data_IF_482384291216
#
_entry.id   IF_482384291216
#
_cell.length_a   1.000
_cell.length_b   1.000
_cell.length_c   1.000
_cell.angle_alpha   90.00
_cell.angle_beta   90.00
_cell.angle_gamma   90.00
#
_symmetry.space_group_name_H-M   'P 1'
#
loop_
_entity.id
_entity.type
_entity.pdbx_description
1 polymer ?
#
# COMPACT_ATOMS: atom_id res chain seq x y z
N UNK A 1 -35.22 79.49 35.98
CA UNK A 1 -34.81 78.63 34.78
C UNK A 1 -34.07 77.76 33.99
N UNK A 2 -33.72 76.70 34.39
CA UNK A 2 -32.81 75.62 34.35
C UNK A 2 -33.40 74.69 33.47
N UNK A 3 -32.57 74.14 32.57
CA UNK A 3 -32.52 73.42 31.46
C UNK A 3 -31.98 72.45 31.57
N UNK A 4 -32.55 71.30 31.84
CA UNK A 4 -31.96 70.00 31.68
C UNK A 4 -31.84 69.44 30.04
N UNK A 5 -30.72 68.53 30.15
CA UNK A 5 -29.67 68.24 28.98
C UNK A 5 -30.09 66.69 28.82
N UNK A 6 -31.17 65.91 28.94
CA UNK A 6 -30.84 64.67 28.68
C UNK A 6 -30.03 64.33 27.44
N UNK A 7 -29.39 63.19 28.34
CA UNK A 7 -28.29 62.33 27.48
C UNK A 7 -28.80 61.32 27.09
N UNK A 8 -28.70 60.99 25.39
CA UNK A 8 -29.31 59.73 24.78
C UNK A 8 -27.95 58.58 24.79
N UNK A 9 -28.37 57.57 25.29
CA UNK A 9 -27.01 56.80 25.23
C UNK A 9 -27.47 55.73 23.84
N UNK A 10 -26.76 55.30 23.07
CA UNK A 10 -27.14 54.54 22.17
C UNK A 10 -26.33 53.57 22.20
N UNK A 11 -27.14 52.32 22.55
CA UNK A 11 -26.21 51.21 22.64
C UNK A 11 -26.15 50.32 21.32
N UNK A 12 -24.34 50.10 20.88
CA UNK A 12 -24.32 49.38 19.66
C UNK A 12 -24.37 47.71 20.00
N UNK A 13 -25.46 47.61 19.41
CA UNK A 13 -25.28 46.12 19.30
C UNK A 13 -24.20 45.21 18.16
N UNK A 14 -23.22 44.52 18.52
CA UNK A 14 -22.37 44.07 17.55
C UNK A 14 -23.03 42.62 17.62
N UNK A 15 -23.47 42.82 15.99
CA UNK A 15 -23.86 41.09 15.82
C UNK A 15 -22.33 40.40 15.25
N UNK A 16 -22.21 39.48 16.37
CA UNK A 16 -21.10 38.33 15.99
C UNK A 16 -21.52 37.64 15.24
N UNK A 17 -20.95 37.46 13.67
CA UNK A 17 -20.99 36.57 12.57
C UNK A 17 -20.01 35.17 13.03
N UNK A 18 -20.67 34.17 13.95
CA UNK A 18 -20.12 33.06 14.02
C UNK A 18 -19.89 32.56 12.69
N UNK A 19 -19.06 32.01 12.18
CA UNK A 19 -18.64 31.33 11.02
C UNK A 19 -18.69 29.95 10.85
N UNK A 20 -19.85 29.38 10.49
CA UNK A 20 -19.55 27.96 10.49
C UNK A 20 -18.50 27.08 9.48
N UNK A 21 -17.30 26.97 10.18
CA UNK A 21 -16.50 26.09 9.52
C UNK A 21 -17.11 24.99 8.97
N UNK A 22 -17.08 24.52 7.83
CA UNK A 22 -17.36 23.00 6.84
C UNK A 22 -16.80 21.88 7.78
N UNK A 23 -18.06 20.89 8.13
CA UNK A 23 -17.60 19.68 8.76
C UNK A 23 -16.87 19.22 7.54
N UNK A 24 -15.57 19.09 8.61
CA UNK A 24 -13.50 18.55 7.47
C UNK A 24 -15.09 16.70 7.04
N UNK A 25 -14.62 17.02 5.62
CA UNK A 25 -14.82 15.45 5.02
C UNK A 25 -13.79 14.12 5.51
N UNK A 26 -14.24 13.32 6.58
CA UNK A 26 -13.81 12.45 6.91
C UNK A 26 -13.44 11.87 6.00
N UNK A 27 -12.08 11.31 5.69
CA UNK A 27 -11.69 10.44 4.39
C UNK A 27 -11.98 9.21 4.66
N UNK A 28 -12.63 8.68 3.54
CA UNK A 28 -12.82 7.71 3.06
C UNK A 28 -12.42 6.35 3.17
N UNK A 29 -12.05 5.36 3.93
CA UNK A 29 -11.30 4.03 3.98
C UNK A 29 -11.41 3.43 2.68
N UNK A 30 -10.78 2.89 1.82
CA UNK A 30 -11.03 2.32 0.59
C UNK A 30 -10.87 1.07 1.19
N UNK A 31 -11.26 0.14 1.21
CA UNK A 31 -11.59 -1.17 1.50
C UNK A 31 -11.75 -2.46 0.28
N UNK A 32 -11.13 -3.43 0.05
CA UNK A 32 -11.08 -4.57 -0.95
C UNK A 32 -11.06 -5.94 -0.25
N UNK A 33 -12.18 -6.62 0.02
CA UNK A 33 -12.45 -8.32 0.39
C UNK A 33 -12.58 -9.02 -0.95
N UNK A 34 -12.65 -8.92 -1.89
CA UNK A 34 -12.62 -9.56 -2.95
C UNK A 34 -13.88 -10.74 -3.52
N UNK A 35 -14.75 -10.10 -2.31
CA UNK A 35 -15.87 -10.67 -2.49
C UNK A 35 -16.69 -10.68 -3.67
N UNK A 36 -16.77 -9.97 -4.53
CA UNK A 36 -17.31 -9.59 -5.61
C UNK A 36 -16.59 -10.32 -6.90
N UNK A 37 -15.34 -10.18 -6.98
CA UNK A 37 -14.11 -10.85 -7.68
C UNK A 37 -14.36 -12.70 -8.09
N UNK A 38 -14.25 -12.80 -9.46
CA UNK A 38 -14.02 -13.85 -9.93
C UNK A 38 -13.05 -14.52 -9.63
N UNK A 39 -13.85 -15.85 -9.58
CA UNK A 39 -12.19 -17.25 -8.66
C UNK A 39 -11.81 -17.29 -10.15
N UNK A 40 -10.36 -17.45 -9.97
CA UNK A 40 -9.36 -17.75 -11.56
C UNK A 40 -9.26 -16.41 -12.27
N UNK A 41 -9.73 -15.61 -12.19
CA UNK A 41 -9.96 -13.93 -13.57
C UNK A 41 -8.67 -13.59 -12.24
N UNK A 42 -7.69 -12.10 -13.03
CA UNK A 42 -6.96 -11.29 -12.61
C UNK A 42 -8.01 -10.21 -11.30
N UNK A 43 -7.18 -9.66 -10.67
CA UNK A 43 -8.51 -8.98 -9.69
C UNK A 43 -8.99 -7.72 -10.19
N UNK A 44 -10.20 -6.90 -9.84
CA UNK A 44 -10.91 -6.04 -10.61
C UNK A 44 -10.30 -5.00 -10.31
N UNK A 45 -10.05 -5.08 -8.53
CA UNK A 45 -9.64 -3.88 -7.79
C UNK A 45 -7.85 -3.81 -7.77
N UNK A 46 -6.81 -4.38 -8.52
CA UNK A 46 -5.74 -4.87 -8.66
C UNK A 46 -4.87 -5.00 -10.01
N UNK A 47 -4.09 -3.95 -10.39
CA UNK A 47 -3.39 -4.06 -11.73
C UNK A 47 -1.86 -5.26 -11.19
N UNK A 48 -2.19 -6.57 -12.13
CA UNK A 48 -1.19 -7.11 -11.86
C UNK A 48 0.54 -6.95 -12.29
N UNK A 49 1.16 -6.41 -12.33
CA UNK A 49 2.30 -5.54 -12.66
C UNK A 49 3.34 -6.37 -13.29
N UNK A 50 3.89 -7.65 -12.16
CA UNK A 50 4.64 -8.60 -12.21
C UNK A 50 4.49 -9.62 -11.69
N UNK A 51 4.43 -11.07 -12.05
CA UNK A 51 4.20 -12.21 -11.63
C UNK A 51 2.75 -12.54 -12.24
N UNK A 52 2.27 -13.55 -11.31
CA UNK A 52 1.08 -13.78 -11.43
C UNK A 52 0.05 -14.04 -10.38
N UNK A 53 -1.20 -13.21 -10.41
CA UNK A 53 -1.78 -12.68 -9.72
C UNK A 53 -3.10 -13.20 -10.04
N UNK A 54 -4.15 -14.13 -9.33
CA UNK A 54 -5.52 -14.17 -9.37
C UNK A 54 -6.05 -14.44 -8.40
N UNK A 55 -7.40 -14.13 -7.78
CA UNK A 55 -8.64 -14.18 -6.81
C UNK A 55 -8.33 -16.23 -7.13
N UNK A 56 -8.61 -16.55 -5.87
CA UNK A 56 -8.52 -18.01 -5.76
C UNK A 56 -9.79 -17.99 -4.45
N UNK A 57 -10.23 -19.00 -4.35
CA UNK A 57 -11.80 -19.35 -3.05
C UNK A 57 -10.62 -20.10 -1.89
N UNK A 58 -10.67 -19.31 -0.91
CA UNK A 58 -10.06 -20.03 0.55
C UNK A 58 -11.36 -20.01 1.78
N UNK A 59 -11.46 -21.51 1.54
CA UNK A 59 -13.00 -21.75 2.82
C UNK A 59 -14.01 -21.13 1.89
N UNK A 60 -14.79 -20.06 2.74
CA UNK A 60 -15.92 -19.98 2.26
C UNK A 60 -15.13 -18.16 2.01
N UNK A 61 -14.22 -17.31 1.74
CA UNK A 61 -13.94 -16.46 0.96
C UNK A 61 -13.03 -16.68 -0.14
N UNK A 62 -12.86 -15.51 -0.45
CA UNK A 62 -12.46 -14.88 -1.86
C UNK A 62 -10.70 -14.64 -1.15
N UNK A 63 -10.06 -14.71 -1.87
CA UNK A 63 -8.50 -14.20 -1.47
C UNK A 63 -7.29 -13.71 -3.11
N UNK A 64 -6.95 -12.66 -2.68
CA UNK A 64 -6.14 -12.34 -3.92
C UNK A 64 -4.55 -13.46 -3.86
N UNK A 65 -4.27 -14.11 -4.88
CA UNK A 65 -3.23 -15.22 -4.31
C UNK A 65 -2.28 -14.17 -5.51
N UNK A 66 -0.65 -14.50 -4.77
CA UNK A 66 0.31 -14.69 -5.79
C UNK A 66 0.90 -15.97 -5.89
N UNK A 67 1.10 -16.38 -7.01
CA UNK A 67 1.24 -17.92 -7.25
C UNK A 67 3.00 -17.85 -7.76
N UNK A 68 4.22 -18.25 -7.19
CA UNK A 68 5.26 -18.02 -7.51
C UNK A 68 5.74 -19.45 -7.74
N UNK A 69 4.77 -20.63 -7.35
CA UNK A 69 4.90 -21.94 -7.97
C UNK A 69 5.76 -22.55 -9.39
N UNK A 70 5.75 -21.75 -10.10
CA UNK A 70 6.21 -21.80 -11.96
C UNK A 70 7.17 -21.11 -11.90
N UNK A 71 7.41 -20.58 -10.87
CA UNK A 71 8.72 -19.38 -10.94
C UNK A 71 10.06 -20.02 -11.60
N UNK A 72 10.76 -19.62 -12.49
CA UNK A 72 11.82 -19.78 -13.06
C UNK A 72 13.01 -18.72 -13.27
N UNK A 73 14.00 -18.48 -12.66
CA UNK A 73 15.51 -17.89 -12.62
C UNK A 73 15.48 -17.36 -13.76
N UNK A 74 15.27 -15.87 -14.54
CA UNK A 74 15.59 -15.25 -15.77
C UNK A 74 14.21 -15.02 -16.59
N UNK A 75 12.75 -15.91 -15.86
CA UNK A 75 11.56 -15.36 -16.22
C UNK A 75 11.03 -14.17 -16.31
N UNK A 76 10.67 -13.68 -17.24
CA UNK A 76 9.89 -12.16 -17.55
C UNK A 76 8.33 -12.12 -17.19
N UNK A 77 8.18 -11.08 -16.76
CA UNK A 77 6.21 -11.07 -16.91
C UNK A 77 5.94 -10.41 -17.93
N UNK A 78 5.13 -11.30 -18.04
CA UNK A 78 4.17 -10.92 -19.55
C UNK A 78 3.53 -10.08 -19.55
N UNK A 79 3.39 -8.89 -21.03
CA UNK A 79 2.31 -7.78 -21.18
C UNK A 79 2.80 -6.40 -20.21
N UNK A 80 4.34 -6.63 -19.74
CA UNK A 80 4.64 -5.22 -19.14
C UNK A 80 4.32 -4.14 -19.51
N UNK A 81 4.65 -3.58 -20.63
CA UNK A 81 4.31 -2.91 -21.78
C UNK A 81 3.21 -2.25 -21.87
N UNK A 82 2.00 -2.70 -21.46
CA UNK A 82 0.70 -2.26 -21.81
C UNK A 82 0.21 -2.36 -20.07
N UNK A 83 0.55 -3.28 -19.33
CA UNK A 83 0.26 -2.54 -17.40
C UNK A 83 1.25 -1.12 -17.33
N UNK A 84 2.65 -0.82 -18.00
CA UNK A 84 3.30 0.57 -17.70
C UNK A 84 2.31 1.67 -18.23
N UNK A 85 2.00 1.55 -19.69
CA UNK A 85 1.20 2.22 -20.32
C UNK A 85 -0.43 2.20 -19.40
N UNK A 86 -0.61 1.33 -18.98
CA UNK A 86 -2.17 1.71 -18.79
C UNK A 86 -1.75 2.11 -16.79
N UNK A 87 -0.67 2.20 -16.14
CA UNK A 87 -0.34 2.75 -14.69
C UNK A 87 0.08 4.47 -15.37
N UNK A 88 0.85 4.74 -16.11
CA UNK A 88 1.78 6.00 -16.48
C UNK A 88 1.11 6.43 -18.16
N UNK A 89 0.50 6.50 -18.40
CA UNK A 89 0.39 6.65 -20.17
C UNK A 89 1.28 7.23 -20.24
N UNK A 90 2.18 8.36 -21.27
CA UNK A 90 3.70 8.14 -22.14
C UNK A 90 3.96 8.77 -21.28
N UNK A 91 4.43 8.21 -19.73
CA UNK A 91 5.37 7.93 -19.41
C UNK A 91 5.85 6.78 -19.16
N UNK A 92 5.38 5.47 -19.61
CA UNK A 92 5.68 4.21 -19.22
C UNK A 92 6.88 3.52 -20.02
N UNK A 93 7.56 4.15 -21.03
CA UNK A 93 8.86 4.81 -21.38
C UNK A 93 9.67 4.47 -20.35
N UNK A 94 9.69 5.63 -19.48
CA UNK A 94 10.14 5.63 -18.04
C UNK A 94 10.36 4.37 -17.17
N UNK A 95 9.16 3.96 -16.89
CA UNK A 95 8.90 2.87 -16.46
C UNK A 95 10.02 1.69 -16.87
N UNK A 96 9.58 1.40 -18.23
CA UNK A 96 10.48 0.02 -18.98
C UNK A 96 11.84 0.55 -19.02
N UNK A 97 12.39 1.23 -18.57
CA UNK A 97 13.94 1.63 -19.00
C UNK A 97 14.55 1.09 -17.57
N UNK A 98 13.90 1.41 -16.33
CA UNK A 98 14.15 1.01 -14.85
C UNK A 98 13.30 -0.21 -14.20
N UNK A 99 12.56 -0.28 -14.31
CA UNK A 99 11.69 -1.71 -13.59
C UNK A 99 12.66 -2.86 -14.52
N UNK A 100 12.51 -3.87 -13.40
CA UNK A 100 13.42 -4.82 -13.61
C UNK A 100 11.67 -5.78 -13.59
N UNK A 101 11.28 -6.34 -15.08
CA UNK A 101 10.19 -7.11 -15.31
C UNK A 101 10.46 -8.50 -15.49
N UNK A 102 11.27 -9.14 -14.18
CA UNK A 102 11.07 -10.61 -13.83
C UNK A 102 10.16 -10.61 -13.22
N UNK A 103 9.89 -11.93 -12.66
CA UNK A 103 8.52 -12.50 -12.09
C UNK A 103 9.73 -12.60 -10.42
N UNK A 104 10.47 -12.80 -10.24
CA UNK A 104 11.71 -12.83 -9.36
C UNK A 104 10.73 -11.74 -8.33
N UNK A 105 10.56 -10.88 -8.53
CA UNK A 105 10.00 -9.70 -7.77
C UNK A 105 8.28 -8.99 -7.87
N UNK A 106 7.28 -10.24 -7.76
CA UNK A 106 5.79 -9.90 -8.56
C UNK A 106 5.30 -9.06 -7.40
N UNK A 107 4.43 -8.19 -8.19
CA UNK A 107 3.84 -7.02 -7.32
C UNK A 107 2.53 -6.87 -8.10
N UNK A 108 1.81 -5.99 -7.86
CA UNK A 108 0.68 -5.51 -8.09
C UNK A 108 0.23 -4.18 -7.58
N UNK A 109 -0.51 -3.64 -8.43
CA UNK A 109 -0.76 -2.11 -7.77
C UNK A 109 -2.44 -1.59 -7.48
N UNK A 110 -2.67 -1.54 -6.84
CA UNK A 110 -4.39 -0.74 -6.17
C UNK A 110 -4.88 -0.04 -7.53
N UNK A 111 -5.76 0.22 -8.34
CA UNK A 111 -6.68 0.48 -9.26
C UNK A 111 -7.03 2.12 -8.78
N UNK A 112 -7.42 1.91 -7.48
CA UNK A 112 -8.28 3.38 -7.44
C UNK A 112 -7.67 4.11 -6.20
N UNK A 113 -6.30 3.84 -6.31
CA UNK A 113 -5.60 4.93 -4.95
C UNK A 113 -4.30 5.36 -5.95
N UNK A 114 -4.34 6.01 -7.19
CA UNK A 114 -3.59 6.41 -8.10
C UNK A 114 -2.45 7.28 -7.43
N UNK A 115 -2.40 7.80 -6.25
CA UNK A 115 -1.47 8.95 -5.42
C UNK A 115 -1.93 8.74 -4.10
N UNK A 116 -0.76 8.21 -3.34
CA UNK A 116 -0.51 7.95 -1.80
C UNK A 116 0.40 8.90 -1.35
N UNK A 117 0.06 9.06 -0.16
CA UNK A 117 1.56 9.92 0.45
C UNK A 117 1.71 10.07 1.92
N UNK A 118 0.50 9.88 2.16
CA UNK A 118 0.11 9.59 4.25
C UNK A 118 -0.84 8.76 4.58
N UNK A 119 -0.94 8.13 5.75
CA UNK A 119 -1.57 7.77 6.24
C UNK A 119 -1.72 5.60 6.22
N UNK A 120 -2.43 4.94 6.28
CA UNK A 120 -2.31 3.54 6.80
C UNK A 120 -2.91 2.43 5.38
N UNK A 121 -1.95 1.64 4.95
CA UNK A 121 -2.42 0.59 4.17
C UNK A 121 -2.16 -0.40 5.06
N UNK A 122 -2.90 -1.53 5.08
CA UNK A 122 -3.17 -2.82 5.91
C UNK A 122 -3.46 -3.92 5.24
N UNK A 123 -3.49 -5.40 5.12
CA UNK A 123 -3.63 -6.17 4.72
C UNK A 123 -3.84 -7.20 5.44
N UNK A 124 -4.22 -8.38 5.37
CA UNK A 124 -4.07 -9.87 5.85
C UNK A 124 -3.08 -10.59 4.94
N UNK A 125 -2.63 -11.35 5.39
CA UNK A 125 -1.41 -12.67 4.61
C UNK A 125 -1.58 -13.78 5.44
N UNK A 126 -1.65 -14.67 3.98
CA UNK A 126 -1.14 -16.02 4.39
C UNK A 126 -0.28 -16.46 3.75
N UNK A 127 1.23 -17.26 3.84
CA UNK A 127 2.24 -18.17 3.14
C UNK A 127 1.72 -19.31 3.34
N UNK A 128 0.89 -19.51 2.50
CA UNK A 128 0.70 -21.15 1.99
C UNK A 128 1.72 -22.23 1.33
N UNK A 129 2.84 -21.76 1.08
CA UNK A 129 4.10 -22.71 0.52
C UNK A 129 5.16 -21.60 -0.44
N UNK A 130 5.95 -22.53 -0.30
CA UNK A 130 7.64 -21.40 -1.08
C UNK A 130 8.78 -22.09 -0.52
N UNK A 131 9.61 -22.70 -1.10
CA UNK A 131 10.82 -23.43 -0.43
C UNK A 131 12.02 -22.33 -0.52
N UNK A 132 12.08 -21.37 -1.56
CA UNK A 132 12.98 -20.28 -1.46
C UNK A 132 12.74 -18.75 -0.50
N UNK A 133 11.04 -18.76 -0.90
CA UNK A 133 10.42 -17.41 0.17
C UNK A 133 9.42 -18.12 0.17
N UNK A 134 8.51 -17.24 1.30
CA UNK A 134 6.92 -16.91 1.58
C UNK A 134 6.66 -15.21 1.64
N UNK A 135 7.24 -14.84 1.29
CA UNK A 135 7.24 -13.02 1.16
C UNK A 135 5.72 -12.69 0.98
N UNK A 136 5.48 -12.22 2.07
CA UNK A 136 4.25 -11.00 1.73
C UNK A 136 4.23 -9.14 2.28
N UNK A 137 4.23 -8.51 1.12
CA UNK A 137 4.56 -7.36 1.24
C UNK A 137 3.09 -6.27 0.67
N UNK A 138 3.86 -5.01 1.38
CA UNK A 138 2.71 -3.89 1.24
C UNK A 138 3.67 -2.97 0.51
N UNK A 139 3.24 -2.98 -0.56
CA UNK A 139 4.32 -1.62 -1.99
C UNK A 139 3.88 -0.65 -2.19
N UNK A 140 4.04 0.31 -1.73
CA UNK A 140 4.55 1.93 -1.62
C UNK A 140 5.19 2.77 -2.33
N UNK A 141 5.04 3.50 -3.08
CA UNK A 141 5.65 5.19 -2.92
C UNK A 141 6.16 4.69 -4.39
N UNK A 142 5.43 3.78 -5.35
CA UNK A 142 5.42 3.45 -6.84
C UNK A 142 5.93 4.33 -7.87
N UNK A 143 6.73 4.91 -8.08
CA UNK A 143 7.14 5.73 -9.41
C UNK A 143 6.99 5.29 -10.54
N UNK A 144 6.93 6.58 -11.26
CA UNK A 144 6.23 6.14 -12.86
C UNK A 144 8.18 5.98 -13.81
N UNK A 145 9.53 5.99 -12.61
CA UNK A 145 10.60 5.45 -13.59
C UNK A 145 10.94 3.75 -12.68
N UNK A 146 9.55 3.41 -12.29
CA UNK A 146 9.83 1.72 -11.75
C UNK A 146 10.50 1.73 -9.99
N UNK A 147 10.68 2.91 -9.39
CA UNK A 147 11.24 2.96 -7.96
C UNK A 147 10.33 2.79 -7.59
N UNK A 148 10.84 2.03 -5.96
CA UNK A 148 9.47 1.53 -4.96
C UNK A 148 10.13 1.24 -3.83
N UNK A 149 9.37 1.20 -2.49
CA UNK A 149 9.20 0.92 -1.42
C UNK A 149 8.73 -0.43 -1.10
N UNK A 150 9.20 -1.36 -0.08
CA UNK A 150 7.97 -2.58 0.38
C UNK A 150 8.34 -2.75 1.81
N UNK A 151 6.91 -2.62 2.59
CA UNK A 151 7.28 -3.34 3.76
C UNK A 151 6.81 -4.91 4.14
N UNK A 152 7.80 -5.94 4.02
CA UNK A 152 7.69 -7.17 3.81
C UNK A 152 7.75 -8.16 4.72
N UNK A 153 7.02 -9.13 5.51
CA UNK A 153 7.25 -10.43 6.13
C UNK A 153 7.28 -11.67 5.17
N UNK A 154 8.48 -12.46 6.31
CA UNK A 154 8.59 -13.80 5.77
C UNK A 154 8.46 -14.55 6.53
N UNK A 155 7.39 -15.47 6.59
CA UNK A 155 7.23 -16.77 7.45
C UNK A 155 9.17 -17.69 7.38
N UNK A 156 9.56 -18.14 6.38
CA UNK A 156 10.95 -18.61 6.46
C UNK A 156 12.02 -18.10 7.31
N UNK A 157 11.67 -16.91 7.15
CA UNK A 157 12.97 -16.02 7.89
C UNK A 157 12.97 -15.09 8.90
N UNK A 158 11.23 -15.55 9.10
CA UNK A 158 10.81 -14.57 11.00
C UNK A 158 11.42 -13.28 10.61
N UNK A 159 11.22 -12.57 9.79
CA UNK A 159 11.63 -11.21 9.78
C UNK A 159 10.65 -9.91 9.36
N UNK A 160 10.71 -8.80 9.49
CA UNK A 160 9.96 -7.53 8.74
C UNK A 160 11.28 -6.82 8.28
N UNK A 161 11.17 -6.17 6.81
CA UNK A 161 12.07 -5.56 6.17
C UNK A 161 11.49 -4.62 5.48
N UNK A 162 12.31 -3.74 5.77
CA UNK A 162 11.77 -1.77 4.67
C UNK A 162 12.73 -2.76 3.51
N UNK A 163 12.14 -2.74 2.11
CA UNK A 163 13.07 -3.01 1.24
C UNK A 163 13.13 -1.61 0.31
N UNK A 164 14.00 -1.15 -0.53
CA UNK A 164 14.19 -0.32 -1.42
C UNK A 164 14.60 -0.77 -2.71
N UNK A 165 13.82 -0.27 -4.22
CA UNK A 165 14.67 -0.92 -4.95
C UNK A 165 14.51 0.70 -5.53
N UNK A 166 15.43 0.71 -6.65
CA UNK A 166 16.06 1.94 -6.88
C UNK A 166 16.85 1.32 -7.76
N UNK A 167 16.25 2.33 -9.14
CA UNK A 167 17.23 1.46 -10.89
C UNK A 167 16.87 -0.12 -10.84
N UNK A 168 16.09 -0.88 -10.70
CA UNK A 168 15.67 -1.90 -10.59
C UNK A 168 16.94 -2.90 -10.37
N UNK A 169 17.41 -2.30 -8.76
CA UNK A 169 18.13 -3.14 -8.11
C UNK A 169 17.48 -2.95 -6.51
N UNK A 170 17.62 -3.93 -5.92
CA UNK A 170 17.01 -3.76 -4.39
C UNK A 170 18.40 -3.84 -3.53
N UNK A 171 17.83 -3.12 -2.70
CA UNK A 171 18.52 -2.84 -1.04
C UNK A 171 17.53 -2.87 0.21
N UNK A 172 18.57 -3.47 1.39
CA UNK A 172 17.68 -2.80 2.78
C UNK A 172 17.56 -1.68 2.74
N UNK A 173 16.62 -0.84 3.72
CA UNK A 173 16.85 0.17 4.33
C UNK A 173 17.00 0.06 5.89
N UNK A 174 16.12 -1.33 6.41
CA UNK A 174 15.54 -1.38 7.52
C UNK A 174 15.53 -2.78 7.96
N UNK A 175 16.15 -3.78 8.75
CA UNK A 175 16.16 -5.23 8.58
C UNK A 175 15.93 -5.26 10.33
N UNK A 176 14.55 -5.82 10.62
CA UNK A 176 14.43 -6.29 12.11
C UNK A 176 14.20 -7.84 11.85
N UNK A 177 14.51 -8.48 12.82
CA UNK A 177 14.97 -10.13 12.97
C UNK A 177 14.04 -10.38 14.26
N UNK A 178 13.72 -11.30 13.93
CA UNK A 178 12.78 -12.22 15.43
C UNK A 178 11.11 -11.49 15.32
N UNK A 179 10.84 -11.57 14.14
CA UNK A 179 8.83 -11.48 14.04
C UNK A 179 8.65 -12.60 13.66
N UNK A 180 7.95 -12.95 14.95
CA UNK A 180 7.07 -14.11 14.74
C UNK A 180 6.45 -14.48 13.26
N UNK A 181 6.25 -14.47 12.46
CA UNK A 181 5.52 -14.65 11.66
C UNK A 181 5.24 -16.34 10.57
N UNK A 182 4.41 -17.42 11.45
CA UNK A 182 3.89 -18.82 10.99
C UNK A 182 3.54 -18.90 9.66
N UNK A 183 4.16 -19.96 8.98
CA UNK A 183 3.48 -20.81 7.69
C UNK A 183 2.23 -20.83 7.79
N UNK A 184 1.19 -21.05 6.96
CA UNK A 184 -0.18 -21.45 7.22
C UNK A 184 -0.79 -21.06 8.22
N UNK A 185 -0.57 -19.94 8.79
CA UNK A 185 -1.51 -18.96 9.50
C UNK A 185 -1.52 -17.48 9.03
N UNK A 186 -2.99 -17.50 8.98
CA UNK A 186 -3.11 -15.83 9.07
C UNK A 186 -2.32 -14.59 9.76
N UNK A 187 -1.59 -13.68 9.08
CA UNK A 187 -1.06 -12.42 9.98
C UNK A 187 -1.59 -11.03 9.19
N UNK A 188 -1.90 -9.80 10.49
CA UNK A 188 -2.20 -8.84 9.75
C UNK A 188 -1.00 -8.14 9.15
N UNK A 189 -0.22 -7.64 8.26
CA UNK A 189 0.11 -6.59 7.95
C UNK A 189 0.05 -5.19 7.82
N UNK A 190 0.39 -4.11 8.76
CA UNK A 190 0.07 -2.94 7.97
C UNK A 190 1.53 -2.03 7.94
N UNK A 191 1.46 -0.81 7.14
CA UNK A 191 2.53 0.03 6.86
C UNK A 191 1.70 1.60 7.44
N UNK A 192 2.10 2.35 8.26
CA UNK A 192 1.70 3.68 8.58
C UNK A 192 3.01 4.81 7.86
N UNK A 193 2.31 5.90 7.31
CA UNK A 193 3.01 6.79 6.33
C UNK A 193 3.01 8.08 6.67
N UNK A 194 3.13 8.66 7.53
CA UNK A 194 3.64 10.02 7.67
C UNK A 194 4.73 10.86 7.30
N UNK A 195 4.46 11.93 5.87
CA UNK A 195 5.26 12.30 5.50
C UNK A 195 6.76 11.45 4.91
N UNK A 196 7.54 11.91 5.44
CA UNK A 196 8.64 10.62 5.27
C UNK A 196 8.90 9.81 6.39
N UNK A 197 8.43 9.26 7.23
CA UNK A 197 8.56 8.72 8.23
C UNK A 197 7.09 7.45 7.81
N UNK A 198 7.76 6.21 8.08
CA UNK A 198 7.75 4.60 7.73
C UNK A 198 7.54 4.13 9.22
N UNK A 199 6.30 3.44 9.48
CA UNK A 199 6.47 2.39 10.40
C UNK A 199 5.66 1.11 9.99
N UNK A 200 6.22 0.45 10.86
CA UNK A 200 5.65 -1.22 9.91
C UNK A 200 5.13 -1.95 11.06
N UNK A 201 4.22 -2.62 10.97
CA UNK A 201 3.38 -3.55 11.70
C UNK A 201 2.96 -4.78 11.24
N UNK A 202 3.21 -5.73 11.94
CA UNK A 202 3.04 -7.12 12.37
C UNK A 202 2.14 -7.37 13.53
N UNK A 203 0.97 -8.28 13.34
CA UNK A 203 -0.08 -8.78 14.20
C UNK A 203 -0.04 -7.66 15.37
N UNK A 204 -0.62 -6.02 14.77
CA UNK A 204 -1.09 -5.25 16.01
C UNK A 204 0.79 -4.72 16.39
N UNK A 205 1.29 -5.41 16.51
CA UNK A 205 2.59 -4.83 17.18
C UNK A 205 3.80 -3.97 16.25
N UNK A 206 4.18 -2.94 16.40
CA UNK A 206 4.86 -2.29 15.74
C UNK A 206 6.69 -2.61 15.87
N UNK A 207 7.04 -3.18 14.51
CA UNK A 207 8.51 -3.72 15.00
C UNK A 207 9.37 -2.81 13.79
N UNK A 208 8.89 -1.52 13.05
CA UNK A 208 9.75 -1.17 12.50
C UNK A 208 9.28 0.21 12.54
N UNK A 209 10.17 1.19 12.60
CA UNK A 209 10.31 2.70 11.90
C UNK A 209 11.55 2.96 11.39
N UNK A 210 11.72 3.66 10.90
CA UNK A 210 12.31 4.32 9.61
C UNK A 210 12.01 6.10 9.52
N UNK A 211 12.95 7.06 9.26
CA UNK A 211 12.51 7.62 8.28
C UNK A 211 13.60 7.83 6.88
N UNK A 212 12.72 8.37 6.09
CA UNK A 212 13.41 8.52 4.61
C UNK A 212 13.52 9.57 4.24
N UNK A 213 14.89 9.47 3.37
CA UNK A 213 15.21 11.05 2.92
C UNK A 213 14.84 12.26 2.16
N UNK A 214 13.42 11.31 1.87
CA UNK A 214 12.44 12.46 1.25
C UNK A 214 10.88 11.48 1.53
N UNK A 215 9.93 12.62 1.75
CA UNK A 215 8.40 11.89 1.58
C UNK A 215 8.03 11.29 0.75
N UNK A 216 7.11 10.17 0.83
CA UNK A 216 6.41 9.17 0.49
C UNK A 216 5.33 9.64 -0.74
N UNK A 217 5.44 9.93 -1.87
CA UNK A 217 4.05 9.77 -2.92
C UNK A 217 4.37 9.26 -3.82
N UNK A 218 3.03 8.20 -4.49
CA UNK A 218 3.49 7.23 -5.36
C UNK A 218 2.09 6.27 -5.42
N UNK A 219 2.33 5.76 -6.63
CA UNK A 219 1.40 4.23 -5.99
C UNK A 219 1.66 2.93 -4.73
N UNK A 220 0.80 2.59 -4.83
CA UNK A 220 0.34 1.70 -3.92
C UNK A 220 -0.08 -0.26 -4.01
N UNK A 221 0.40 -0.61 -3.63
CA UNK A 221 0.02 -2.09 -3.87
C UNK A 221 0.37 -3.51 -2.93
N UNK A 222 0.52 -4.49 -3.65
CA UNK A 222 1.36 -5.74 -2.39
C UNK A 222 2.16 -6.48 -3.55
N UNK A 223 3.27 -7.21 -2.37
CA UNK A 223 4.55 -7.20 -2.89
C UNK A 223 4.73 -9.14 -2.47
N UNK A 224 5.59 -9.63 -3.54
CA UNK A 224 6.15 -11.01 -3.17
C UNK A 224 7.45 -11.39 -3.67
N UNK A 225 8.03 -12.88 -3.50
CA UNK A 225 9.29 -12.62 -3.86
C UNK A 225 9.33 -14.22 -4.42
N UNK A 226 10.13 -14.79 -5.56
CA UNK A 226 10.73 -16.02 -6.12
C UNK A 226 9.48 -17.10 -5.86
N UNK A 227 9.49 -18.35 -5.56
CA UNK A 227 8.26 -18.95 -5.55
C UNK A 227 7.46 -18.90 -4.07
N UNK A 228 7.06 -17.75 -3.72
CA UNK A 228 5.94 -17.40 -2.64
C UNK A 228 4.86 -18.38 -3.24
N UNK A 229 3.82 -18.81 -2.59
CA UNK A 229 2.58 -19.01 -2.23
C UNK A 229 1.79 -18.33 -1.70
N UNK A 230 1.46 -17.06 -1.41
CA UNK A 230 0.58 -16.80 -0.90
C UNK A 230 -0.88 -16.21 -1.32
N UNK A 231 -1.38 -16.06 0.18
CA UNK A 231 -2.83 -15.49 -0.19
C UNK A 231 -2.90 -13.99 1.02
N UNK A 232 -3.15 -12.92 -0.09
CA UNK A 232 -4.02 -11.65 0.94
C UNK A 232 -5.47 -11.45 0.46
N UNK A 233 -5.87 -11.20 1.99
CA UNK A 233 -7.21 -10.76 2.53
C UNK A 233 -7.42 -9.19 3.08
N UNK A 234 -8.51 -8.62 3.08
CA UNK A 234 -8.95 -7.67 3.41
C UNK A 234 -7.89 -6.59 3.45
N UNK A 235 -7.51 -6.10 2.69
CA UNK A 235 -6.58 -4.92 2.38
C UNK A 235 -7.83 -3.50 2.73
N UNK A 236 -6.98 -2.94 2.41
CA UNK A 236 -7.70 -1.35 3.34
C UNK A 236 -6.47 -0.32 3.45
N UNK A 237 -7.12 1.07 2.82
CA UNK A 237 -6.23 1.94 2.80
C UNK A 237 -7.19 3.24 3.03
N UNK A 238 -6.43 3.84 4.42
CA UNK A 238 -6.89 4.75 5.26
C UNK A 238 -6.06 6.49 5.29
N UNK A 239 -6.33 6.77 4.10
CA UNK A 239 -5.36 8.36 3.58
C UNK A 239 -5.17 9.18 5.23
N UNK A 240 -4.27 10.16 5.67
CA UNK A 240 -4.12 10.68 6.52
C UNK A 240 -5.23 11.80 6.43
N UNK A 241 -5.36 12.48 7.45
CA UNK A 241 -6.33 13.62 7.37
C UNK A 241 -5.34 14.74 7.06
#
# INVERSE_FOLDING_TARGET
>A
MKLTQGMRTIAAASLGLAALLPPALAQQTTKVDFSDETVGAESKSFLSVVGVWRVEQEGAKKVLAVDGRQWKEGQSSAGIADKARALYGERYAEFLDRVQAFAYFPYTVAKDVPDFSAGEIAVRFEGISGRIDQGAGILFNLKPNGDYLTVRANPLENNLVLWKFERGRRSSVEWVRNTPTATRQWHDLKVRIAGAKVEGYLDGKRYLEHTLPQPVSGRIGLWSKADSYVYFADYAVTPAK
#
